data_IF_851763354069
#
_entry.id   IF_851763354069
#
_cell.length_a   1.000
_cell.length_b   1.000
_cell.length_c   1.000
_cell.angle_alpha   90.00
_cell.angle_beta   90.00
_cell.angle_gamma   90.00
#
_symmetry.space_group_name_H-M   'P 1'
#
loop_
_entity.id
_entity.type
_entity.pdbx_description
1 polymer ?
#
# COMPACT_ATOMS: atom_id res chain seq x y z
N UNK A 1 15.71 -9.49 12.56
CA UNK A 1 16.91 -10.67 12.85
C UNK A 1 16.39 -11.82 12.82
N UNK A 2 15.72 -11.73 13.74
CA UNK A 2 15.28 -13.38 14.84
C UNK A 2 13.95 -14.42 13.46
N UNK A 3 13.44 -12.96 12.56
CA UNK A 3 12.46 -13.87 11.57
C UNK A 3 13.41 -13.84 10.01
N UNK A 4 14.64 -14.03 10.06
CA UNK A 4 15.56 -14.05 8.83
C UNK A 4 15.54 -12.89 7.88
N UNK A 5 14.96 -11.58 8.68
CA UNK A 5 14.71 -10.82 7.15
C UNK A 5 15.99 -9.67 7.83
N UNK A 6 16.68 -8.99 6.48
CA UNK A 6 17.89 -8.42 6.51
C UNK A 6 17.55 -6.59 6.99
N UNK A 7 17.86 -6.06 7.53
CA UNK A 7 17.83 -5.19 8.54
C UNK A 7 18.94 -3.88 8.29
N UNK A 8 19.59 -4.18 6.99
CA UNK A 8 20.68 -2.89 6.56
C UNK A 8 19.93 -2.23 5.88
N UNK A 9 19.16 -2.28 5.36
CA UNK A 9 17.96 -0.67 4.81
C UNK A 9 16.95 -0.66 5.64
N UNK A 10 16.61 -0.95 6.58
CA UNK A 10 15.89 0.21 7.64
C UNK A 10 16.51 1.37 7.81
N UNK A 11 16.02 2.64 7.63
CA UNK A 11 16.47 3.60 8.25
C UNK A 11 16.10 4.14 9.50
N UNK A 12 16.69 4.45 10.65
CA UNK A 12 16.82 4.35 12.00
C UNK A 12 16.74 5.81 12.58
N UNK A 13 16.00 6.29 13.19
CA UNK A 13 16.27 7.40 13.99
C UNK A 13 16.25 7.65 14.83
N UNK A 14 17.21 7.63 15.74
CA UNK A 14 17.82 7.83 17.13
C UNK A 14 17.66 8.61 17.99
N UNK A 15 17.04 9.60 17.22
CA UNK A 15 16.73 11.24 18.00
C UNK A 15 14.85 10.98 17.70
N UNK A 16 14.52 10.25 17.32
CA UNK A 16 12.76 10.35 16.88
C UNK A 16 11.65 9.46 18.19
N UNK A 17 10.99 9.55 18.33
CA UNK A 17 10.27 9.03 19.42
C UNK A 17 9.53 8.11 18.55
N UNK A 18 8.99 6.99 18.44
CA UNK A 18 8.28 5.96 17.92
C UNK A 18 6.34 6.58 17.72
N UNK A 19 6.19 6.62 16.92
CA UNK A 19 4.39 7.02 16.85
C UNK A 19 3.44 5.83 17.61
N UNK A 20 2.42 6.34 17.89
CA UNK A 20 1.84 5.79 18.81
C UNK A 20 0.57 5.36 17.70
N UNK A 21 -0.06 4.17 17.78
CA UNK A 21 -1.38 4.13 16.84
C UNK A 21 -2.29 3.54 17.75
N UNK A 22 -3.25 3.92 18.36
CA UNK A 22 -4.15 3.08 19.50
C UNK A 22 -5.37 2.94 18.40
N UNK A 23 -5.60 1.77 18.13
CA UNK A 23 -6.81 0.92 17.21
C UNK A 23 -8.20 0.96 18.77
N UNK A 24 -9.26 1.03 18.81
CA UNK A 24 -10.38 0.82 18.97
C UNK A 24 -11.45 0.32 18.40
N UNK A 25 -11.49 -1.12 18.46
CA UNK A 25 -12.42 -1.91 17.93
C UNK A 25 -13.81 -1.50 18.63
N UNK A 26 -14.76 -1.71 17.23
CA UNK A 26 -16.14 -1.40 17.14
C UNK A 26 -16.77 -2.46 17.35
N UNK A 27 -18.11 -2.34 17.90
CA UNK A 27 -18.95 -3.77 18.08
C UNK A 27 -18.77 -5.21 16.71
N UNK A 28 -18.72 -4.83 16.02
CA UNK A 28 -18.02 -5.43 14.36
C UNK A 28 -16.70 -6.09 14.22
N UNK A 29 -16.20 -5.48 15.12
CA UNK A 29 -14.24 -5.36 15.52
C UNK A 29 -13.88 -4.83 14.02
N UNK A 30 -14.14 -3.78 13.70
CA UNK A 30 -13.22 -3.25 12.89
C UNK A 30 -12.92 -1.98 13.51
N UNK A 31 -11.38 -1.50 13.52
CA UNK A 31 -10.65 -0.65 14.18
C UNK A 31 -10.50 0.69 13.43
N UNK A 32 -10.75 1.55 14.35
CA UNK A 32 -10.77 3.39 14.36
C UNK A 32 -9.98 3.41 15.07
N UNK A 33 -8.90 4.03 14.49
CA UNK A 33 -7.74 4.31 14.81
C UNK A 33 -7.59 5.66 14.95
N UNK A 34 -6.94 5.94 16.24
CA UNK A 34 -6.11 7.53 16.53
C UNK A 34 -4.64 7.12 16.14
N UNK A 35 -4.07 8.58 16.04
CA UNK A 35 -2.84 8.52 15.52
C UNK A 35 -2.04 9.76 16.20
N UNK A 36 -0.98 9.35 16.81
CA UNK A 36 0.10 10.25 17.99
C UNK A 36 0.89 10.43 17.39
N UNK A 37 1.51 11.58 16.18
CA UNK A 37 2.35 11.54 15.70
C UNK A 37 3.57 12.30 16.24
N UNK A 38 4.75 12.14 16.73
CA UNK A 38 5.52 13.09 16.81
C UNK A 38 6.72 12.49 15.80
N UNK A 39 7.03 12.67 14.96
CA UNK A 39 7.90 12.13 14.08
C UNK A 39 8.86 12.99 13.69
N UNK A 40 10.47 12.58 13.65
CA UNK A 40 11.60 13.28 13.25
C UNK A 40 11.06 13.81 11.54
N UNK A 41 11.76 14.43 11.19
CA UNK A 41 11.26 15.03 9.76
C UNK A 41 11.90 13.78 8.88
N UNK A 42 10.73 13.38 7.61
CA UNK A 42 10.67 12.06 7.30
C UNK A 42 11.70 11.79 6.13
N UNK A 43 12.40 11.02 5.85
CA UNK A 43 13.72 11.13 4.87
C UNK A 43 13.68 9.65 4.61
N UNK A 44 14.11 9.00 3.62
CA UNK A 44 15.22 7.90 2.86
C UNK A 44 15.95 7.58 1.95
N UNK A 45 17.08 7.78 3.21
CA UNK A 45 18.40 7.95 3.29
C UNK A 45 19.28 6.19 2.98
N UNK A 46 18.77 5.49 3.00
CA UNK A 46 19.18 4.40 2.59
C UNK A 46 19.29 4.03 1.70
N UNK A 47 20.78 3.28 1.61
CA UNK A 47 21.33 3.30 -0.10
C UNK A 47 20.61 2.37 -1.00
N UNK A 48 20.13 2.04 -2.22
CA UNK A 48 19.70 1.06 -2.65
C UNK A 48 19.97 -0.01 -3.15
N UNK A 49 19.07 -1.13 -2.43
CA UNK A 49 19.58 -2.06 -2.11
C UNK A 49 20.29 -3.23 -4.01
N UNK A 50 20.56 -4.36 -3.44
CA UNK A 50 20.92 -5.04 -4.84
C UNK A 50 19.18 -5.83 -4.91
N UNK A 51 19.11 -5.42 -6.20
CA UNK A 51 17.49 -5.59 -7.09
C UNK A 51 18.26 -6.90 -8.17
N UNK A 52 17.72 -7.88 -8.32
CA UNK A 52 17.86 -8.30 -9.38
C UNK A 52 16.21 -9.06 -10.33
N UNK A 53 16.82 -9.53 -11.83
CA UNK A 53 15.26 -9.70 -12.23
C UNK A 53 14.45 -10.34 -11.79
N UNK A 54 13.09 -10.11 -11.61
CA UNK A 54 11.69 -11.02 -10.98
C UNK A 54 11.86 -11.21 -9.87
N UNK A 55 12.85 -10.32 -9.20
CA UNK A 55 12.32 -9.96 -7.10
C UNK A 55 11.16 -8.96 -7.17
N UNK A 56 10.62 -8.93 -5.99
CA UNK A 56 9.34 -8.18 -5.85
C UNK A 56 9.90 -7.11 -5.10
N UNK A 57 9.34 -6.02 -5.65
CA UNK A 57 9.66 -3.92 -5.31
C UNK A 57 8.14 -4.09 -4.64
N UNK A 58 8.14 -3.85 -3.21
CA UNK A 58 7.13 -3.85 -2.23
C UNK A 58 6.73 -2.35 -2.20
N UNK A 59 5.54 -1.38 -2.45
CA UNK A 59 5.56 -0.02 -1.98
C UNK A 59 4.43 0.55 -2.00
N UNK A 60 4.12 1.50 -0.71
CA UNK A 60 2.81 1.57 -0.63
C UNK A 60 2.46 2.45 0.83
N UNK A 61 1.20 2.70 0.95
CA UNK A 61 0.88 3.43 2.14
C UNK A 61 0.72 4.44 2.31
N UNK A 62 0.67 5.61 2.84
CA UNK A 62 0.12 7.19 2.82
C UNK A 62 1.52 7.73 2.83
N UNK A 63 3.02 6.59 3.51
CA UNK A 63 4.22 7.19 3.27
C UNK A 63 4.89 7.44 1.39
N UNK A 64 4.36 6.34 0.90
CA UNK A 64 4.29 6.62 -0.53
C UNK A 64 3.99 7.83 -1.61
N UNK A 65 3.06 8.79 -0.67
CA UNK A 65 2.73 10.31 -1.02
C UNK A 65 2.98 10.93 -0.31
N UNK A 66 3.94 10.71 0.48
CA UNK A 66 4.69 12.18 1.23
C UNK A 66 5.61 12.91 -0.01
N UNK A 67 5.48 13.98 0.06
CA UNK A 67 5.81 15.23 -0.98
C UNK A 67 7.54 15.39 -0.60
N UNK A 68 7.74 14.96 0.39
CA UNK A 68 9.09 15.21 1.05
C UNK A 68 10.22 13.94 1.12
N UNK A 69 9.30 12.97 0.62
CA UNK A 69 10.17 11.64 -0.03
C UNK A 69 10.02 11.52 -1.36
N UNK A 70 9.19 12.13 -2.42
CA UNK A 70 8.87 12.01 -3.78
C UNK A 70 10.03 11.75 -4.72
N UNK A 71 10.86 12.23 -4.42
CA UNK A 71 12.43 12.27 -5.41
C UNK A 71 13.26 11.03 -5.01
N UNK A 72 13.03 10.78 -3.84
CA UNK A 72 14.40 9.43 -3.53
C UNK A 72 13.12 8.14 -3.91
N UNK A 73 12.10 8.57 -3.72
CA UNK A 73 11.13 7.21 -4.04
C UNK A 73 10.71 6.67 -5.59
N UNK A 74 10.92 7.87 -6.51
CA UNK A 74 11.17 7.61 -7.82
C UNK A 74 12.00 6.68 -7.95
N UNK A 75 13.28 7.38 -7.02
CA UNK A 75 15.13 6.77 -7.61
C UNK A 75 14.76 5.20 -7.39
N UNK A 76 14.12 4.91 -6.30
CA UNK A 76 14.25 3.55 -6.21
C UNK A 76 12.98 3.19 -6.94
N UNK A 77 12.08 2.99 -7.52
CA UNK A 77 10.80 2.92 -8.10
C UNK A 77 11.34 2.74 -9.95
N UNK A 78 12.50 3.58 -10.44
CA UNK A 78 13.10 3.57 -11.48
C UNK A 78 13.91 2.41 -11.91
N UNK A 79 14.70 2.73 -10.55
CA UNK A 79 15.63 1.44 -10.08
C UNK A 79 15.08 0.18 -10.21
N UNK A 80 14.43 -0.20 -9.65
CA UNK A 80 13.34 -1.50 -9.57
C UNK A 80 13.21 -1.56 -11.14
N UNK A 81 12.37 -0.64 -11.71
CA UNK A 81 12.05 -1.11 -12.98
C UNK A 81 13.51 -1.42 -13.74
N UNK A 82 14.14 -0.84 -14.30
CA UNK A 82 15.65 -0.83 -15.03
C UNK A 82 15.80 -2.38 -14.62
N UNK A 83 15.78 -3.02 -13.44
CA UNK A 83 16.43 -4.19 -12.90
C UNK A 83 15.47 -5.49 -13.32
N UNK A 84 14.04 -5.25 -13.87
CA UNK A 84 12.88 -5.75 -13.97
C UNK A 84 12.60 -6.60 -12.85
N UNK A 85 12.62 -6.06 -11.62
CA UNK A 85 11.87 -6.24 -10.57
C UNK A 85 10.41 -6.32 -11.18
N UNK A 86 9.55 -6.56 -10.51
CA UNK A 86 7.88 -7.08 -10.34
C UNK A 86 7.60 -5.62 -8.78
N UNK A 87 6.82 -4.65 -9.69
CA UNK A 87 6.62 -3.56 -8.61
C UNK A 87 5.58 -3.91 -8.20
N UNK A 88 5.21 -3.70 -6.99
CA UNK A 88 3.67 -4.22 -6.54
C UNK A 88 3.15 -2.59 -5.48
N UNK A 89 2.38 -2.42 -5.56
CA UNK A 89 1.90 -1.30 -5.14
C UNK A 89 1.02 -1.42 -4.14
N UNK A 90 0.62 -0.90 -2.70
CA UNK A 90 -0.49 -1.45 -2.40
C UNK A 90 -0.44 0.01 -1.62
N UNK A 91 -1.83 1.00 -1.86
CA UNK A 91 -1.87 2.06 -1.36
C UNK A 91 -2.02 2.47 0.23
N UNK A 92 -2.88 1.15 0.32
CA UNK A 92 -3.63 1.09 1.80
C UNK A 92 -3.88 2.34 2.40
N UNK A 93 -4.65 3.26 1.82
CA UNK A 93 -5.32 4.68 2.11
C UNK A 93 -6.17 4.70 3.25
N UNK A 94 -6.37 4.75 4.35
CA UNK A 94 -6.99 5.11 5.22
C UNK A 94 -7.97 5.88 5.23
N UNK A 95 -8.92 5.84 5.64
CA UNK A 95 -10.37 7.09 6.15
C UNK A 95 -9.82 8.15 6.53
N UNK A 96 -8.73 8.18 7.56
CA UNK A 96 -8.22 9.54 8.25
C UNK A 96 -7.68 10.72 7.28
N UNK A 97 -7.44 9.75 6.26
CA UNK A 97 -6.63 10.74 4.76
C UNK A 97 -7.71 10.97 4.35
N UNK A 98 -8.61 10.40 3.94
CA UNK A 98 -9.45 10.74 2.42
C UNK A 98 -9.85 11.81 2.44
N UNK A 99 -9.77 13.24 2.85
CA UNK A 99 -9.64 14.44 2.96
C UNK A 99 -8.62 14.81 2.13
N UNK A 100 -7.96 14.31 1.89
CA UNK A 100 -6.74 14.79 1.06
C UNK A 100 -6.44 13.71 -0.35
N UNK A 101 -7.81 12.89 -0.96
CA UNK A 101 -7.45 12.26 -1.75
C UNK A 101 -7.23 13.02 -3.20
N UNK A 102 -8.22 13.80 -3.45
CA UNK A 102 -7.77 14.64 -4.41
C UNK A 102 -6.34 15.43 -4.44
N UNK A 103 -6.15 15.96 -3.15
CA UNK A 103 -4.53 16.52 -3.57
C UNK A 103 -3.45 15.91 -4.03
N UNK A 104 -3.43 14.39 -3.25
CA UNK A 104 -2.46 13.35 -3.50
C UNK A 104 -2.79 12.66 -5.00
N UNK A 105 -3.97 12.64 -5.41
CA UNK A 105 -4.35 11.91 -6.42
C UNK A 105 -3.10 11.92 -8.01
N UNK A 106 -2.45 13.47 -7.93
CA UNK A 106 -1.46 13.04 -8.99
C UNK A 106 -0.50 12.07 -8.41
N UNK A 107 0.19 11.93 -7.62
CA UNK A 107 1.51 11.23 -6.69
C UNK A 107 0.43 9.42 -6.64
N UNK A 108 -0.83 9.40 -6.73
CA UNK A 108 -1.50 8.01 -6.80
C UNK A 108 -1.37 6.78 -8.12
N UNK A 109 -1.67 8.43 -8.62
CA UNK A 109 -0.91 7.99 -10.66
C UNK A 109 0.30 8.07 -10.66
N UNK A 110 0.93 8.70 -10.69
CA UNK A 110 1.92 8.36 -10.97
C UNK A 110 2.67 7.52 -9.94
N UNK A 111 2.53 6.54 -8.96
CA UNK A 111 2.57 5.53 -8.79
C UNK A 111 1.99 4.38 -9.00
N UNK A 112 0.93 4.17 -10.23
CA UNK A 112 -0.52 3.99 -10.47
C UNK A 112 1.04 3.08 -11.86
N UNK A 113 1.60 4.13 -12.44
CA UNK A 113 2.37 4.16 -13.91
C UNK A 113 3.75 3.04 -13.31
N UNK A 114 4.36 3.29 -12.45
CA UNK A 114 5.53 2.24 -11.82
C UNK A 114 4.37 0.75 -11.75
N UNK A 115 3.55 0.31 -11.25
CA UNK A 115 2.98 -0.69 -11.17
C UNK A 115 2.64 -1.35 -11.24
N UNK A 116 3.33 -3.04 -11.31
CA UNK A 116 2.86 -3.84 -12.36
C UNK A 116 1.77 -4.69 -11.11
N UNK A 117 1.63 -4.71 -10.60
CA UNK A 117 0.50 -4.96 -9.52
C UNK A 117 0.00 -4.13 -8.35
N UNK A 118 -1.34 -3.86 -8.81
CA UNK A 118 -2.00 -3.19 -7.66
C UNK A 118 -2.68 -3.82 -6.80
N UNK A 119 -2.60 -3.82 -5.08
CA UNK A 119 -3.61 -4.25 -4.68
C UNK A 119 -4.06 -3.20 -3.37
N UNK A 120 -5.41 -3.55 -3.48
CA UNK A 120 -5.71 -2.76 -2.13
C UNK A 120 -7.04 -3.47 -1.51
N UNK A 121 -7.90 -2.57 -0.81
CA UNK A 121 -9.20 -3.58 -0.06
C UNK A 121 -10.43 -2.41 -0.96
N UNK A 122 -11.58 -2.87 -0.96
CA UNK A 122 -12.36 -1.96 -1.23
C UNK A 122 -12.87 -0.67 -0.69
N UNK A 123 -12.33 -0.29 0.91
CA UNK A 123 -12.32 0.58 2.02
C UNK A 123 -11.39 1.58 0.89
N UNK A 124 -9.82 1.28 0.67
CA UNK A 124 -9.06 2.06 0.04
C UNK A 124 -9.86 2.86 -1.05
N UNK A 125 -10.04 2.09 -1.93
CA UNK A 125 -10.65 2.83 -3.39
C UNK A 125 -11.88 3.57 -2.50
N UNK A 126 -12.84 2.89 -1.92
CA UNK A 126 -14.22 4.17 -1.92
C UNK A 126 -13.28 5.25 -0.58
N UNK A 127 -12.22 5.24 -0.67
CA UNK A 127 -11.37 6.85 0.25
C UNK A 127 -11.10 7.27 -0.73
N UNK A 128 -10.35 6.50 -1.82
CA UNK A 128 -9.36 7.44 -2.45
C UNK A 128 -10.26 7.85 -4.34
N UNK A 129 -11.35 7.32 -4.38
CA UNK A 129 -12.41 7.71 -5.84
C UNK A 129 -13.80 7.44 -5.36
N UNK A 130 -13.89 7.47 -3.91
CA UNK A 130 -15.50 7.16 -3.74
C UNK A 130 -16.14 5.83 -4.50
N UNK A 131 -15.65 5.15 -4.60
CA UNK A 131 -16.18 3.43 -5.28
C UNK A 131 -15.30 2.45 -4.69
N UNK A 132 -16.35 1.70 -4.42
CA UNK A 132 -16.17 0.26 -3.87
C UNK A 132 -16.07 -0.78 -4.54
N UNK A 133 -16.67 -1.02 -5.69
CA UNK A 133 -17.11 -1.80 -6.44
C UNK A 133 -15.97 -2.12 -7.24
N UNK A 134 -14.89 -2.99 -7.14
CA UNK A 134 -13.67 -3.46 -7.85
C UNK A 134 -13.60 -3.50 -9.09
N UNK A 135 -14.67 -3.95 -9.82
CA UNK A 135 -15.06 -3.93 -11.17
C UNK A 135 -15.10 -2.28 -11.93
N UNK A 136 -15.43 -1.18 -11.24
CA UNK A 136 -15.81 -0.07 -11.71
C UNK A 136 -14.41 0.93 -11.12
N UNK A 137 -13.75 0.65 -10.19
CA UNK A 137 -12.78 0.76 -9.83
C UNK A 137 -11.54 0.36 -10.78
N UNK A 138 -11.66 -0.63 -11.35
CA UNK A 138 -10.73 -1.28 -12.16
C UNK A 138 -10.46 -0.41 -13.63
N UNK A 139 -12.00 -0.85 -14.23
CA UNK A 139 -12.06 -0.12 -15.82
C UNK A 139 -11.85 1.41 -15.52
N UNK A 140 -12.44 2.12 -14.97
CA UNK A 140 -12.52 3.41 -14.38
C UNK A 140 -10.80 4.16 -14.55
N UNK A 141 -10.41 3.41 -13.36
CA UNK A 141 -9.12 4.37 -13.01
C UNK A 141 -7.73 3.46 -12.88
N UNK A 142 -7.61 2.22 -13.17
CA UNK A 142 -6.63 1.01 -12.92
C UNK A 142 -5.92 1.12 -13.72
N UNK A 143 -7.05 0.29 -15.21
CA UNK A 143 -6.68 -0.57 -16.23
C UNK A 143 -5.94 0.48 -17.49
N UNK A 144 -5.79 1.59 -17.11
CA UNK A 144 -5.04 3.10 -17.95
C UNK A 144 -3.56 2.49 -17.73
N UNK A 145 -3.56 2.39 -16.52
CA UNK A 145 -1.91 1.90 -15.94
C UNK A 145 -1.12 0.69 -15.57
N UNK A 146 -2.43 -0.06 -14.90
CA UNK A 146 -1.88 -1.61 -14.34
C UNK A 146 -2.55 -2.25 -15.49
N UNK A 147 -2.38 -3.68 -15.66
CA UNK A 147 -3.25 -4.70 -15.90
C UNK A 147 -3.67 -5.96 -15.02
N UNK A 148 -2.59 -5.55 -13.94
CA UNK A 148 -3.05 -6.73 -12.31
C UNK A 148 -3.51 -6.00 -11.05
N UNK A 149 -4.83 -5.79 -11.29
CA UNK A 149 -5.47 -5.65 -10.17
C UNK A 149 -6.08 -6.21 -8.93
N UNK A 150 -5.88 -6.95 -8.00
CA UNK A 150 -6.02 -6.93 -6.55
C UNK A 150 -7.02 -6.50 -5.83
N UNK A 151 -7.95 -6.71 -5.46
CA UNK A 151 -9.08 -6.51 -4.35
C UNK A 151 -9.26 -7.04 -3.49
N UNK A 152 -9.16 -6.92 -2.12
CA UNK A 152 -9.28 -7.64 -0.78
C UNK A 152 -10.42 -7.09 -0.41
N UNK A 153 -11.23 -8.53 0.12
CA UNK A 153 -12.73 -8.08 0.70
C UNK A 153 -13.11 -8.57 1.96
N UNK A 154 -11.53 -8.47 2.86
CA UNK A 154 -12.12 -9.16 4.08
C UNK A 154 -12.35 -11.17 4.18
N UNK A 155 -13.82 -11.39 4.28
CA UNK A 155 -14.19 -13.14 4.63
C UNK A 155 -14.43 -13.24 3.34
N UNK A 156 -14.90 -12.31 2.24
CA UNK A 156 -15.56 -12.40 1.13
C UNK A 156 -13.93 -12.71 -0.07
N UNK A 157 -12.60 -12.93 0.33
CA UNK A 157 -11.92 -13.47 -0.65
C UNK A 157 -11.22 -12.07 -1.64
N UNK A 158 -10.68 -12.43 -2.48
CA UNK A 158 -10.11 -11.71 -3.14
C UNK A 158 -10.44 -11.07 -4.78
N UNK A 159 -10.60 -10.48 -5.18
CA UNK A 159 -10.61 -10.29 -6.59
C UNK A 159 -9.32 -10.13 -7.87
N UNK A 160 -9.13 -10.84 -8.65
CA UNK A 160 -8.08 -10.58 -9.47
C UNK A 160 -8.73 -10.08 -10.57
N UNK A 161 -8.37 -8.59 -11.60
CA UNK A 161 -9.08 -8.22 -12.26
C UNK A 161 -7.54 -7.91 -13.19
N UNK A 162 -8.14 -8.17 -14.42
CA UNK A 162 -7.20 -8.18 -15.60
C UNK A 162 -8.25 -7.89 -16.93
N UNK A 163 -7.30 -7.03 -18.07
CA UNK A 163 -7.72 -6.67 -19.43
C UNK A 163 -8.36 -8.17 -20.01
N UNK A 164 -7.88 -8.95 -19.25
CA UNK A 164 -8.50 -10.51 -20.54
C UNK A 164 -9.63 -11.25 -19.34
N UNK A 165 -10.26 -11.02 -17.98
CA UNK A 165 -10.46 -11.92 -17.05
C UNK A 165 -10.94 -11.00 -15.82
N UNK A 166 -11.33 -11.62 -15.15
CA UNK A 166 -11.79 -11.16 -13.95
C UNK A 166 -12.09 -13.00 -12.98
N UNK A 167 -10.99 -12.72 -11.98
CA UNK A 167 -11.53 -13.82 -11.63
C UNK A 167 -11.33 -13.94 -9.59
N UNK A 168 -11.84 -14.57 -9.34
CA UNK A 168 -12.39 -14.45 -7.49
C UNK A 168 -11.55 -15.80 -6.90
N UNK A 169 -11.09 -15.50 -6.03
CA UNK A 169 -10.80 -16.73 -5.27
C UNK A 169 -11.35 -16.80 -3.65
N UNK A 170 -11.39 -17.41 -3.11
CA UNK A 170 -12.45 -17.58 -1.92
C UNK A 170 -11.06 -17.35 -0.67
N UNK A 171 -11.61 -16.70 0.48
CA UNK A 171 -10.96 -16.68 1.52
C UNK A 171 -10.87 -18.33 2.10
N UNK A 172 -9.97 -18.53 3.15
CA UNK A 172 -9.71 -19.32 3.96
C UNK A 172 -10.63 -19.55 5.18
N UNK A 173 -11.73 -20.21 5.36
CA UNK A 173 -12.32 -20.08 6.44
C UNK A 173 -12.02 -20.29 7.77
N UNK A 174 -11.51 -18.96 8.16
CA UNK A 174 -10.49 -19.01 10.03
C UNK A 174 -11.32 -18.24 10.98
N UNK A 175 -11.78 -18.08 12.40
CA UNK A 175 -12.33 -17.36 13.12
C UNK A 175 -10.79 -16.25 13.86
N UNK A 176 -10.76 -15.36 12.93
CA UNK A 176 -10.05 -14.10 13.27
C UNK A 176 -10.19 -13.35 14.74
N UNK A 177 -9.06 -13.78 15.70
CA UNK A 177 -9.35 -13.29 16.85
C UNK A 177 -9.76 -11.64 16.70
N UNK A 178 -8.91 -10.69 15.62
CA UNK A 178 -9.39 -9.15 15.89
C UNK A 178 -9.14 -9.04 14.10
N UNK A 179 -9.80 -8.24 13.15
CA UNK A 179 -9.41 -7.73 11.98
C UNK A 179 -8.22 -6.67 11.93
N UNK A 180 -7.26 -6.45 13.19
CA UNK A 180 -6.25 -5.34 13.10
C UNK A 180 -4.82 -6.15 12.45
N UNK A 181 -4.67 -5.90 11.43
CA UNK A 181 -3.41 -6.02 11.00
C UNK A 181 -2.47 -5.21 11.46
N UNK A 182 -1.70 -5.97 12.60
CA UNK A 182 -0.42 -5.59 13.22
C UNK A 182 0.84 -5.28 12.69
N UNK A 183 1.40 -4.30 11.78
CA UNK A 183 1.92 -3.78 10.86
C UNK A 183 3.28 -3.68 11.85
N UNK A 184 4.18 -4.78 12.15
CA UNK A 184 5.70 -4.12 12.98
C UNK A 184 6.67 -3.29 11.89
#
# INVERSE_FOLDING_TARGET
>A
EDNHITTEFVDRFPDGKSPISLAFLDDDKNANYIFYKDYPAQRLEVPLPKIEKDDIFVFGSYYSLNPVLRTRMVEFLQYAQERKAIIYYDPNFRKAHAHEAIRLMPTVLENLEFADIVRGSDEDFQNLYGKSDAQEVYKEHIQFYCDRFLTTHGANGVNLHTRNFTRHFDSPQIQPLSTIAVSY
#
